data_IF_645958306075
#
_entry.id   IF_645958306075
#
_cell.length_a   1.000
_cell.length_b   1.000
_cell.length_c   1.000
_cell.angle_alpha   90.00
_cell.angle_beta   90.00
_cell.angle_gamma   90.00
#
_symmetry.space_group_name_H-M   'P 1'
#
loop_
_entity.id
_entity.type
_entity.pdbx_description
1 polymer ?
#
# COMPACT_ATOMS: atom_id res chain seq x y z
N UNK A 1 14.58 -4.15 -2.34
CA UNK A 1 13.03 -4.28 -1.43
C UNK A 1 12.19 -5.25 -2.22
N UNK A 2 11.51 -6.29 -1.12
CA UNK A 2 11.06 -6.72 -1.89
C UNK A 2 9.26 -6.45 -1.68
N UNK A 3 8.61 -6.36 -3.55
CA UNK A 3 8.22 -5.79 -4.12
C UNK A 3 6.79 -6.15 -3.16
N UNK A 4 6.28 -5.54 -2.21
CA UNK A 4 4.59 -5.73 -2.11
C UNK A 4 3.58 -5.11 -3.16
N UNK A 5 4.10 -5.72 -4.88
CA UNK A 5 3.06 -5.17 -5.62
C UNK A 5 2.47 -7.13 -6.08
N UNK A 6 0.91 -6.39 -6.49
CA UNK A 6 0.13 -7.69 -6.83
C UNK A 6 -0.45 -6.99 -7.75
N UNK A 7 -0.89 -7.77 -8.67
CA UNK A 7 -1.56 -7.78 -9.81
C UNK A 7 -3.23 -7.58 -9.35
N UNK A 8 -4.28 -6.79 -9.92
CA UNK A 8 -5.33 -6.69 -9.46
C UNK A 8 -6.26 -7.62 -9.40
N UNK A 9 -5.72 -8.77 -10.26
CA UNK A 9 -6.17 -10.47 -10.23
C UNK A 9 -6.46 -10.66 -8.83
N UNK A 10 -4.93 -10.75 -8.36
CA UNK A 10 -4.30 -11.51 -6.83
C UNK A 10 -4.63 -10.48 -5.58
N UNK A 11 -4.98 -9.50 -5.87
CA UNK A 11 -5.84 -8.37 -4.94
C UNK A 11 -6.98 -8.78 -4.56
N UNK A 12 -7.74 -8.98 -5.37
CA UNK A 12 -9.43 -9.39 -5.55
C UNK A 12 -9.16 -10.68 -5.09
N UNK A 13 -8.45 -11.28 -5.46
CA UNK A 13 -8.89 -12.86 -4.93
C UNK A 13 -8.28 -12.82 -3.20
N UNK A 14 -7.03 -12.46 -3.11
CA UNK A 14 -6.51 -12.65 -1.16
C UNK A 14 -7.04 -10.98 -0.58
N UNK A 15 -8.37 -10.41 -1.15
CA UNK A 15 -8.94 -8.89 -0.73
C UNK A 15 -9.01 -9.04 0.59
N UNK A 16 -9.56 -10.02 1.41
CA UNK A 16 -9.47 -10.07 3.29
C UNK A 16 -8.17 -9.96 3.90
N UNK A 17 -7.05 -11.00 2.91
CA UNK A 17 -5.80 -10.81 3.85
C UNK A 17 -5.24 -9.57 3.85
N UNK A 18 -5.47 -8.76 2.30
CA UNK A 18 -4.92 -7.20 2.19
C UNK A 18 -5.39 -6.40 3.22
N UNK A 19 -6.85 -7.06 3.48
CA UNK A 19 -7.64 -5.41 4.39
C UNK A 19 -6.98 -6.13 6.42
N UNK A 20 -6.86 -7.22 6.17
CA UNK A 20 -6.38 -7.18 7.72
C UNK A 20 -5.17 -6.94 7.75
N UNK A 21 -4.15 -7.03 6.88
CA UNK A 21 -2.87 -7.00 7.34
C UNK A 21 -2.37 -5.87 7.25
N UNK A 22 -1.28 -5.38 7.92
CA UNK A 22 -0.57 -3.89 8.73
C UNK A 22 0.48 -2.99 7.18
N UNK A 23 0.42 -3.94 6.35
CA UNK A 23 1.51 -3.27 5.49
C UNK A 23 0.66 -2.74 3.85
N UNK A 24 1.33 -2.01 3.60
CA UNK A 24 0.76 -0.78 2.31
C UNK A 24 1.29 -1.88 1.29
N UNK A 25 0.35 -2.10 0.62
CA UNK A 25 0.13 -2.95 -1.11
C UNK A 25 -0.30 -2.35 -2.61
N UNK A 26 1.29 -1.94 -3.19
CA UNK A 26 0.88 -1.54 -4.52
C UNK A 26 -0.16 -2.36 -5.41
N UNK A 27 -1.38 -1.95 -6.27
CA UNK A 27 -2.28 -2.70 -7.01
C UNK A 27 -1.47 -2.03 -8.46
N UNK A 28 -1.16 -3.24 -9.28
CA UNK A 28 -0.45 -2.66 -10.57
C UNK A 28 0.42 -3.84 -10.83
N UNK A 29 0.03 -3.95 -12.56
CA UNK A 29 1.01 -4.52 -13.04
C UNK A 29 2.59 -3.97 -13.23
N UNK A 30 3.58 -4.79 -13.76
CA UNK A 30 5.11 -4.36 -13.61
C UNK A 30 5.35 -3.01 -14.24
N UNK A 31 4.76 -2.19 -15.35
CA UNK A 31 4.79 -1.42 -16.12
C UNK A 31 3.30 -0.49 -15.54
N UNK A 32 2.32 -0.78 -14.54
CA UNK A 32 1.82 0.48 -14.62
C UNK A 32 1.36 0.25 -13.40
N UNK A 33 1.20 1.59 -12.26
CA UNK A 33 0.80 0.96 -10.97
C UNK A 33 -0.71 1.80 -11.15
N UNK A 34 -1.61 1.27 -10.28
CA UNK A 34 -3.34 1.64 -10.67
C UNK A 34 -3.25 2.32 -8.92
N UNK A 35 -3.26 1.64 -8.03
CA UNK A 35 -3.35 1.78 -6.76
C UNK A 35 -2.48 1.50 -5.45
N UNK A 36 -2.42 2.17 -4.44
CA UNK A 36 -2.18 2.10 -3.22
C UNK A 36 -3.20 1.46 -2.28
N UNK A 37 -3.02 0.45 -1.70
CA UNK A 37 -3.59 0.20 -0.33
C UNK A 37 -2.78 0.68 1.02
N UNK A 38 -3.07 0.94 1.59
CA UNK A 38 -2.77 1.68 2.88
C UNK A 38 -3.60 1.63 4.15
N UNK A 39 -2.86 0.46 4.93
CA UNK A 39 -3.67 -0.08 6.15
C UNK A 39 -3.72 0.98 7.13
N UNK A 40 -5.51 1.67 7.55
CA UNK A 40 -5.46 2.33 8.86
C UNK A 40 -5.20 1.60 9.97
N UNK A 41 -4.63 2.19 11.01
CA UNK A 41 -4.36 1.60 12.61
C UNK A 41 -5.44 1.56 13.14
N UNK A 42 -6.16 0.55 13.82
CA UNK A 42 -7.33 0.37 14.52
C UNK A 42 -7.66 1.61 15.17
N UNK A 43 -8.90 2.18 15.31
CA UNK A 43 -9.15 2.98 16.26
C UNK A 43 -8.97 3.08 17.54
N UNK A 44 -8.85 2.07 17.92
CA UNK A 44 -8.00 1.56 19.47
C UNK A 44 -6.89 2.54 20.00
N UNK A 45 -5.91 2.88 18.69
CA UNK A 45 -4.70 3.75 18.89
C UNK A 45 -4.76 4.99 17.75
N UNK A 46 -5.82 5.85 18.21
CA UNK A 46 -5.66 7.10 17.37
C UNK A 46 -4.82 8.33 17.92
N UNK A 47 -3.48 7.59 17.50
CA UNK A 47 -2.01 8.50 17.52
C UNK A 47 -1.99 8.67 16.63
N UNK A 48 -2.32 10.35 16.21
CA UNK A 48 -2.03 11.11 15.10
C UNK A 48 -0.47 11.03 14.77
N UNK A 49 0.08 10.66 15.39
CA UNK A 49 1.95 10.51 15.03
C UNK A 49 2.10 9.32 14.04
N UNK A 50 1.07 7.70 14.41
CA UNK A 50 1.49 6.81 13.75
C UNK A 50 0.91 6.70 12.33
N UNK A 51 -0.57 7.45 12.48
CA UNK A 51 -1.13 7.65 11.02
C UNK A 51 -0.07 8.51 10.17
N UNK A 52 0.24 9.73 10.66
CA UNK A 52 1.12 10.48 9.89
C UNK A 52 2.61 9.66 9.47
N UNK A 53 3.18 8.75 10.13
CA UNK A 53 4.11 7.79 9.84
C UNK A 53 3.68 7.05 8.94
N UNK A 54 2.50 6.20 8.68
CA UNK A 54 2.09 5.42 7.79
C UNK A 54 1.54 6.10 6.59
N UNK A 55 1.25 7.05 6.12
CA UNK A 55 0.94 7.88 5.45
C UNK A 55 2.40 8.75 4.87
N UNK A 56 3.46 8.72 5.42
CA UNK A 56 4.42 9.08 5.18
C UNK A 56 5.66 7.84 4.42
N UNK A 57 5.00 6.95 4.96
CA UNK A 57 5.63 5.38 4.08
C UNK A 57 5.01 5.21 2.85
N UNK A 58 3.59 5.31 2.76
CA UNK A 58 3.07 5.17 1.63
C UNK A 58 2.96 6.24 0.18
N UNK A 59 3.36 7.25 1.04
CA UNK A 59 3.51 8.63 0.07
C UNK A 59 4.94 8.54 -1.00
N UNK A 60 6.08 7.81 -0.35
CA UNK A 60 7.11 7.29 -0.69
C UNK A 60 7.35 6.09 -1.45
N UNK A 61 6.56 5.21 -0.91
CA UNK A 61 6.38 4.07 -1.73
C UNK A 61 5.28 4.67 -3.79
N UNK A 62 4.76 5.71 -3.00
CA UNK A 62 3.77 6.15 -4.62
C UNK A 62 4.77 6.91 -5.52
N UNK A 63 5.63 7.74 -4.83
CA UNK A 63 6.72 8.64 -5.64
C UNK A 63 8.00 7.67 -5.93
N UNK A 64 8.45 6.50 -5.40
CA UNK A 64 8.94 5.66 -5.90
C UNK A 64 8.33 5.09 -7.27
N UNK A 65 7.10 4.45 -6.97
CA UNK A 65 6.65 3.79 -7.86
C UNK A 65 5.73 4.80 -9.41
N UNK A 66 5.88 6.12 -9.18
CA UNK A 66 5.73 6.84 -10.42
C UNK A 66 7.02 7.09 -10.93
N UNK A 67 8.43 7.47 -9.65
CA UNK A 67 9.75 7.18 -10.42
C UNK A 67 10.04 6.43 -11.24
N UNK A 68 9.84 5.26 -11.02
CA UNK A 68 10.11 3.86 -11.86
C UNK A 68 9.16 3.94 -13.49
N UNK A 69 8.56 4.72 -13.61
CA UNK A 69 7.63 5.11 -14.84
C UNK A 69 8.14 5.95 -15.62
N UNK A 70 9.33 6.89 -15.34
CA UNK A 70 9.81 7.61 -15.90
C UNK A 70 11.25 7.09 -16.42
#
# INVERSE_FOLDING_TARGET
MPQNRVSVREFRANLKAHLEGEAAVVIGDFYTTRAILIPMPKHSTWDTSASKKAQAAARKLFDAAISTMK
#
